data_IF_184465667655
#
_entry.id   IF_184465667655
#
_cell.length_a   1.000
_cell.length_b   1.000
_cell.length_c   1.000
_cell.angle_alpha   90.00
_cell.angle_beta   90.00
_cell.angle_gamma   90.00
#
_symmetry.space_group_name_H-M   'P 1'
#
loop_
_entity.id
_entity.type
_entity.pdbx_description
1 polymer ?
#
# COMPACT_ATOMS: atom_id res chain seq x y z
N UNK A 1 -18.48 16.64 -52.92
CA UNK A 1 -18.85 15.36 -51.76
C UNK A 1 -17.64 15.33 -50.86
N UNK A 2 -17.42 15.48 -49.44
CA UNK A 2 -16.70 15.74 -49.18
C UNK A 2 -16.75 14.66 -47.84
N UNK A 3 -15.68 13.52 -47.92
CA UNK A 3 -14.93 13.24 -46.66
C UNK A 3 -15.63 12.19 -45.15
N UNK A 4 -15.55 10.95 -45.66
CA UNK A 4 -15.21 10.18 -44.90
C UNK A 4 -15.38 10.32 -43.02
N UNK A 5 -16.85 9.72 -42.28
CA UNK A 5 -16.57 9.03 -40.83
C UNK A 5 -15.71 9.16 -39.87
N UNK A 6 -15.89 10.06 -39.18
CA UNK A 6 -14.83 10.16 -38.15
C UNK A 6 -15.34 8.70 -37.52
N UNK A 7 -14.75 7.75 -37.54
CA UNK A 7 -14.94 6.54 -36.40
C UNK A 7 -14.45 7.04 -35.37
N UNK A 8 -15.23 7.77 -34.17
CA UNK A 8 -14.23 7.96 -33.15
C UNK A 8 -14.30 6.74 -32.17
N UNK A 9 -12.68 6.49 -32.50
CA UNK A 9 -12.45 5.49 -31.65
C UNK A 9 -12.92 5.04 -30.20
N UNK A 10 -14.03 5.00 -30.00
CA UNK A 10 -14.63 4.68 -28.04
C UNK A 10 -13.49 3.74 -28.12
N UNK A 11 -12.62 3.51 -27.70
CA UNK A 11 -11.30 2.93 -27.11
C UNK A 11 -12.09 3.30 -25.03
N UNK A 12 -12.37 1.89 -24.70
CA UNK A 12 -13.13 2.26 -23.37
C UNK A 12 -12.25 2.97 -22.65
N UNK A 13 -12.70 3.90 -21.85
CA UNK A 13 -11.60 5.12 -21.29
C UNK A 13 -10.41 3.80 -19.96
N UNK A 14 -10.99 2.73 -19.34
CA UNK A 14 -10.46 2.07 -18.69
C UNK A 14 -11.25 0.93 -18.67
N UNK A 15 -10.06 -0.28 -18.50
CA UNK A 15 -11.14 -1.48 -18.82
C UNK A 15 -10.28 -2.51 -16.93
N UNK A 16 -10.93 -1.43 -16.01
CA UNK A 16 -11.21 -2.21 -14.75
C UNK A 16 -11.94 -2.80 -14.81
N UNK A 17 -12.56 -3.73 -15.66
CA UNK A 17 -12.94 -4.80 -15.19
C UNK A 17 -12.56 -6.08 -15.82
N UNK A 18 -11.47 -5.73 -16.22
CA UNK A 18 -10.39 -7.22 -16.40
C UNK A 18 -9.34 -7.15 -15.34
N UNK A 19 -9.06 -6.59 -14.55
CA UNK A 19 -8.12 -6.18 -13.35
C UNK A 19 -8.48 -6.90 -12.35
N UNK A 20 -7.83 -8.61 -12.54
CA UNK A 20 -7.07 -9.15 -11.49
C UNK A 20 -6.87 -8.45 -10.39
N UNK A 21 -7.38 -8.06 -9.21
CA UNK A 21 -6.78 -8.01 -8.16
C UNK A 21 -5.44 -8.98 -7.50
N UNK A 22 -3.64 -9.19 -7.39
CA UNK A 22 -2.81 -9.52 -7.54
C UNK A 22 -2.86 -9.27 -5.56
N UNK A 23 -2.70 -10.29 -4.75
CA UNK A 23 -2.47 -10.24 -3.64
C UNK A 23 -0.78 -10.32 -3.32
N UNK A 24 -0.35 -8.87 -3.32
CA UNK A 24 0.59 -8.48 -2.96
C UNK A 24 1.37 -8.74 -1.98
N UNK A 25 2.10 -9.79 -1.75
CA UNK A 25 2.37 -9.86 -0.11
C UNK A 25 3.18 -8.75 0.51
N UNK A 26 3.21 -8.08 1.57
CA UNK A 26 3.78 -7.01 1.97
C UNK A 26 4.90 -7.70 2.42
N UNK A 27 5.68 -6.44 1.63
CA UNK A 27 6.84 -5.90 1.67
C UNK A 27 7.99 -6.09 2.54
N UNK A 28 7.59 -6.19 3.77
CA UNK A 28 8.05 -6.15 4.88
C UNK A 28 8.28 -7.01 5.60
N UNK A 29 6.85 -7.97 5.95
CA UNK A 29 6.72 -9.27 6.74
C UNK A 29 6.50 -10.46 5.85
N UNK A 30 6.38 -9.91 4.22
CA UNK A 30 5.86 -11.40 3.54
C UNK A 30 4.26 -11.52 4.05
N UNK A 31 4.00 -11.08 4.81
CA UNK A 31 2.47 -11.72 5.49
C UNK A 31 1.45 -11.21 3.95
N UNK A 32 0.56 -12.29 3.15
CA UNK A 32 -0.28 -12.10 2.48
C UNK A 32 -1.85 -11.42 3.03
N UNK A 33 -1.57 -10.34 2.29
CA UNK A 33 -2.85 -9.12 2.80
C UNK A 33 -3.89 -8.76 1.93
N UNK A 34 -4.77 -8.04 2.28
CA UNK A 34 -5.87 -7.49 1.36
C UNK A 34 -4.83 -6.31 0.54
N UNK A 35 -3.65 -5.91 1.27
CA UNK A 35 -3.23 -4.80 0.98
C UNK A 35 -2.29 -3.87 1.67
N UNK A 36 -1.55 -3.16 1.90
CA UNK A 36 -0.32 -2.52 2.46
C UNK A 36 -0.20 -0.87 2.07
N UNK A 37 0.19 -0.06 3.45
CA UNK A 37 0.43 1.47 2.78
C UNK A 37 1.54 1.79 4.03
N UNK A 38 2.29 2.65 3.37
CA UNK A 38 3.12 3.58 4.75
C UNK A 38 2.09 4.51 4.86
N UNK A 39 1.42 4.92 6.08
CA UNK A 39 0.98 5.86 6.94
C UNK A 39 1.69 7.13 7.72
N UNK A 40 1.14 8.10 7.25
CA UNK A 40 1.97 9.23 8.35
C UNK A 40 1.09 9.13 9.21
N UNK A 41 1.86 8.45 11.04
CA UNK A 41 1.06 8.64 12.36
C UNK A 41 1.63 9.96 13.18
N UNK A 42 1.46 10.87 13.54
CA UNK A 42 1.75 12.40 14.13
C UNK A 42 3.22 12.28 13.74
N UNK A 43 3.69 12.42 12.52
CA UNK A 43 5.17 12.46 12.19
C UNK A 43 5.88 11.14 12.05
N UNK A 44 5.61 10.19 12.55
CA UNK A 44 6.23 8.73 12.27
C UNK A 44 5.60 8.12 10.89
N UNK A 45 6.22 7.49 10.50
CA UNK A 45 6.13 6.81 9.30
C UNK A 45 5.88 5.10 9.84
N UNK A 46 4.36 4.37 9.72
CA UNK A 46 4.16 2.98 10.02
C UNK A 46 3.43 2.03 8.85
N UNK A 47 4.02 1.21 8.39
CA UNK A 47 3.87 -0.14 7.39
C UNK A 47 2.07 -0.48 8.03
N UNK A 48 1.05 -0.34 7.22
CA UNK A 48 -0.19 -0.69 7.84
C UNK A 48 -0.64 -1.57 7.17
N UNK A 49 -0.83 -2.96 7.45
CA UNK A 49 -1.47 -4.03 6.45
C UNK A 49 -3.07 -3.53 6.54
N UNK A 50 -4.18 -3.73 5.47
CA UNK A 50 -5.37 -3.67 5.63
C UNK A 50 -5.92 -5.00 5.61
N UNK A 51 -6.25 -5.71 6.35
CA UNK A 51 -6.85 -6.65 6.93
C UNK A 51 -8.78 -6.90 6.60
N UNK A 52 -9.23 -7.83 6.75
CA UNK A 52 -10.39 -8.03 6.67
C UNK A 52 -11.13 -7.08 7.64
N UNK A 53 -10.53 -7.33 9.20
CA UNK A 53 -11.48 -6.98 10.61
C UNK A 53 -10.96 -5.18 10.09
N UNK A 54 -10.08 -4.89 9.52
CA UNK A 54 -9.80 -3.53 9.54
C UNK A 54 -8.13 -3.25 9.02
N UNK A 55 -7.42 -2.12 9.92
CA UNK A 55 -6.23 -1.72 9.26
C UNK A 55 -5.40 -2.30 10.78
N UNK A 56 -4.27 -2.42 10.65
CA UNK A 56 -2.93 -3.06 12.13
C UNK A 56 -1.90 -3.13 11.63
N UNK A 57 -0.94 -2.58 12.46
CA UNK A 57 0.25 -2.24 12.30
C UNK A 57 1.16 -3.50 11.65
N UNK A 58 1.96 -3.27 11.06
CA UNK A 58 2.99 -4.27 10.49
C UNK A 58 4.15 -4.53 11.29
N UNK A 59 4.31 -5.96 12.06
CA UNK A 59 5.07 -6.24 13.54
C UNK A 59 6.48 -6.16 12.94
N UNK A 60 6.64 -6.48 11.60
CA UNK A 60 7.99 -6.55 11.03
C UNK A 60 8.87 -5.14 10.71
N UNK A 61 8.00 -4.03 10.40
CA UNK A 61 8.49 -3.04 9.45
C UNK A 61 8.85 -1.98 10.58
N UNK A 62 10.46 -1.44 10.71
CA UNK A 62 10.58 -0.38 11.77
C UNK A 62 9.57 0.89 11.43
N UNK A 63 9.29 1.52 12.08
CA UNK A 63 9.17 2.89 12.27
C UNK A 63 10.10 3.63 12.09
N UNK A 64 9.78 4.54 11.47
CA UNK A 64 10.68 6.16 10.69
C UNK A 64 10.05 7.37 11.37
N UNK A 65 10.90 8.50 10.98
CA UNK A 65 10.58 9.78 10.90
C UNK A 65 10.22 10.26 9.63
N UNK A 66 8.64 10.40 9.18
CA UNK A 66 8.58 10.93 8.14
C UNK A 66 9.05 12.05 7.80
N UNK A 67 9.18 13.34 8.32
CA UNK A 67 9.92 14.26 7.63
C UNK A 67 11.41 13.81 7.15
N UNK A 68 12.49 13.05 7.98
CA UNK A 68 13.48 12.81 7.40
C UNK A 68 13.95 11.60 6.61
N UNK A 69 12.94 10.55 6.73
CA UNK A 69 13.55 9.31 6.77
C UNK A 69 13.95 8.10 7.33
N UNK A 70 14.50 8.48 8.62
CA UNK A 70 15.66 8.22 9.57
C UNK A 70 14.81 7.63 10.47
N UNK A 71 15.42 5.62 10.83
CA UNK A 71 13.98 4.77 11.21
C UNK A 71 14.53 5.41 12.38
N UNK A 72 13.20 5.67 13.12
CA UNK A 72 13.47 4.98 14.76
C UNK A 72 13.21 3.69 14.86
N UNK A 73 14.39 3.69 15.55
CA UNK A 73 15.22 2.62 16.51
C UNK A 73 13.87 2.08 17.47
N UNK A 74 12.96 0.48 17.38
CA UNK A 74 12.29 0.14 18.31
C UNK A 74 12.61 0.97 19.65
N UNK A 75 12.29 1.30 20.94
CA UNK A 75 12.54 0.78 22.06
C UNK A 75 12.85 -0.53 22.06
N UNK A 76 14.07 -0.89 23.11
CA UNK A 76 14.37 -1.81 23.31
C UNK A 76 13.84 -2.67 24.75
N UNK A 77 12.25 -2.71 24.74
CA UNK A 77 11.84 -3.25 26.05
C UNK A 77 12.01 -5.16 25.31
N UNK A 78 13.25 -5.37 25.34
CA UNK A 78 13.52 -6.72 25.75
C UNK A 78 13.94 -6.70 26.88
N UNK A 79 13.46 -7.06 28.42
CA UNK A 79 13.51 -7.57 29.48
C UNK A 79 12.63 -8.45 29.87
N UNK A 80 13.42 -9.54 29.96
CA UNK A 80 12.30 -11.14 30.62
C UNK A 80 11.62 -10.75 31.77
N UNK A 81 10.60 -11.46 31.60
CA UNK A 81 10.68 -12.51 33.17
C UNK A 81 9.94 -13.86 32.88
#
# INVERSE_FOLDING_TARGET
MPATRSDRLSAPLSRTEDAVAVSSPCMACGAVVSGWAWINTAGVGVLMHRTFWGSEACPSAASFDWATGVELSAPVEAVAA
#
